data_IF_493666365369
#
_entry.id   IF_493666365369
#
_cell.length_a   1.000
_cell.length_b   1.000
_cell.length_c   1.000
_cell.angle_alpha   90.00
_cell.angle_beta   90.00
_cell.angle_gamma   90.00
#
_symmetry.space_group_name_H-M   'P 1'
#
loop_
_entity.id
_entity.type
_entity.pdbx_description
1 polymer ?
#
# COMPACT_ATOMS: atom_id res chain seq x y z
N UNK A 1 6.23 1.00 16.36
CA UNK A 1 5.05 1.41 15.56
C UNK A 1 5.06 0.38 14.29
N UNK A 2 3.71 -0.27 14.09
CA UNK A 2 3.59 -1.39 12.73
C UNK A 2 3.87 -0.97 11.13
N UNK A 3 3.99 -1.17 10.42
CA UNK A 3 4.18 -0.84 8.88
C UNK A 3 4.45 -2.11 7.90
N UNK A 4 3.35 -1.16 6.47
CA UNK A 4 3.19 -2.40 5.81
C UNK A 4 4.14 -1.64 4.61
N UNK A 5 4.90 -1.73 3.90
CA UNK A 5 5.58 -1.85 2.74
C UNK A 5 4.68 -2.63 1.74
N UNK A 6 4.04 -1.89 0.88
CA UNK A 6 3.59 -2.30 -0.77
C UNK A 6 4.72 -1.61 -2.08
N UNK A 7 5.11 -2.83 -2.50
CA UNK A 7 5.97 -3.52 -3.33
C UNK A 7 5.19 -3.64 -4.75
N UNK A 8 5.03 -3.10 -5.99
CA UNK A 8 4.40 -3.46 -7.30
C UNK A 8 4.65 -2.80 -8.48
N UNK A 9 4.07 -3.38 -9.76
CA UNK A 9 3.67 -2.61 -10.74
C UNK A 9 2.49 -2.09 -11.11
N UNK A 10 2.38 -1.59 -12.31
CA UNK A 10 1.32 -1.14 -12.47
C UNK A 10 0.87 -2.50 -13.80
N UNK A 11 -0.54 -2.71 -13.63
CA UNK A 11 -0.58 -3.20 -14.97
C UNK A 11 -0.29 -2.89 -16.36
N UNK A 12 -0.12 -3.19 -17.51
CA UNK A 12 0.55 -2.43 -18.60
C UNK A 12 -0.29 -1.69 -19.43
N UNK A 13 -1.89 -1.55 -19.05
CA UNK A 13 -2.42 -0.13 -19.39
C UNK A 13 -2.60 0.49 -18.61
N UNK A 14 -2.22 0.22 -17.04
CA UNK A 14 -2.93 1.49 -16.04
C UNK A 14 -1.73 2.78 -16.08
N UNK A 15 -2.26 4.01 -16.77
CA UNK A 15 -2.30 4.90 -16.10
C UNK A 15 -1.52 5.52 -14.70
N UNK A 16 -0.08 5.80 -14.89
CA UNK A 16 0.21 6.39 -13.46
C UNK A 16 -0.56 7.34 -12.42
N UNK A 17 -1.44 8.12 -13.32
CA UNK A 17 -2.07 9.01 -12.76
C UNK A 17 -3.70 8.32 -11.90
N UNK A 18 -4.22 7.40 -12.77
CA UNK A 18 -5.21 6.50 -12.25
C UNK A 18 -5.40 5.88 -11.30
N UNK A 19 -3.85 5.80 -11.11
CA UNK A 19 -3.46 4.79 -10.09
C UNK A 19 -2.69 5.16 -9.03
N UNK A 20 -2.52 6.81 -9.23
CA UNK A 20 -2.03 7.78 -8.35
C UNK A 20 -3.56 7.89 -6.82
N UNK A 21 -4.69 8.31 -8.19
CA UNK A 21 -6.02 8.94 -7.59
C UNK A 21 -6.47 7.40 -6.81
N UNK A 22 -6.08 6.19 -7.22
CA UNK A 22 -6.96 5.16 -6.74
C UNK A 22 -6.44 5.01 -5.49
N UNK A 23 -5.04 4.90 -5.19
CA UNK A 23 -4.14 4.77 -4.13
C UNK A 23 -4.52 6.13 -3.10
N UNK A 24 -4.48 7.23 -3.19
CA UNK A 24 -4.81 8.51 -2.47
C UNK A 24 -6.33 7.99 -1.87
N UNK A 25 -7.28 7.68 -3.00
CA UNK A 25 -8.48 7.69 -2.22
C UNK A 25 -8.54 6.51 -1.27
N UNK A 26 -7.59 5.54 -1.47
CA UNK A 26 -7.68 4.28 -0.46
C UNK A 26 -7.32 4.75 0.82
N UNK A 27 -5.90 5.47 0.75
CA UNK A 27 -5.15 5.41 1.72
C UNK A 27 -6.29 6.60 2.62
N UNK A 28 -6.84 7.97 2.03
CA UNK A 28 -7.82 8.77 2.82
C UNK A 28 -8.98 7.46 3.75
N UNK A 29 -9.64 6.63 2.32
CA UNK A 29 -10.54 5.99 3.17
C UNK A 29 -9.69 5.01 4.89
N UNK A 30 -8.69 4.38 4.87
CA UNK A 30 -8.02 4.09 5.80
C UNK A 30 -7.87 4.85 6.99
N UNK A 31 -7.28 6.33 6.75
CA UNK A 31 -7.02 7.36 7.74
C UNK A 31 -8.36 7.86 8.45
N UNK A 32 -9.15 8.19 7.72
CA UNK A 32 -10.59 8.65 7.79
C UNK A 32 -11.14 7.13 8.58
N UNK A 33 -11.29 6.17 8.32
CA UNK A 33 -11.52 5.53 8.97
C UNK A 33 -11.01 4.91 10.20
N UNK A 34 -10.01 5.31 10.95
CA UNK A 34 -8.95 4.97 11.84
C UNK A 34 -8.74 3.70 11.64
N UNK A 35 -8.37 3.26 10.56
CA UNK A 35 -7.77 1.74 10.35
C UNK A 35 -6.06 1.98 10.00
N UNK A 36 -6.09 3.72 9.68
CA UNK A 36 -4.30 3.68 9.64
C UNK A 36 -4.23 4.94 10.27
N UNK A 37 -2.68 5.83 10.91
CA UNK A 37 -2.54 6.53 11.43
C UNK A 37 -2.20 7.25 9.69
N UNK A 38 -1.31 6.90 9.45
CA UNK A 38 -0.53 7.22 7.83
C UNK A 38 -0.59 6.36 6.68
N UNK A 39 -0.14 6.84 5.72
CA UNK A 39 0.41 6.75 4.10
C UNK A 39 1.35 7.65 3.72
N UNK A 40 2.02 7.16 2.86
CA UNK A 40 2.61 8.16 2.15
C UNK A 40 2.34 8.06 0.91
N UNK A 41 2.96 9.06 0.28
CA UNK A 41 3.11 9.26 -1.42
C UNK A 41 3.06 8.00 -1.91
N UNK A 42 2.74 7.70 -3.18
CA UNK A 42 3.23 6.67 -4.10
C UNK A 42 4.95 6.92 -4.02
N UNK A 43 5.85 6.28 -4.38
CA UNK A 43 6.85 6.40 -4.72
C UNK A 43 7.73 5.73 -5.87
N UNK A 44 8.73 5.86 -6.64
CA UNK A 44 9.33 5.26 -7.68
C UNK A 44 10.26 4.85 -6.69
N UNK A 45 10.90 3.16 -7.46
CA UNK A 45 11.81 2.68 -6.72
C UNK A 45 13.00 3.47 -7.80
N UNK A 46 14.31 3.84 -7.26
CA UNK A 46 15.81 4.18 -7.73
C UNK A 46 16.69 3.03 -7.73
N UNK A 47 16.29 2.08 -8.50
CA UNK A 47 17.56 0.70 -8.53
C UNK A 47 19.05 1.44 -8.96
N UNK A 48 19.18 1.98 -9.30
CA UNK A 48 20.63 2.66 -9.98
C UNK A 48 21.26 3.25 -8.68
N UNK A 49 20.23 3.56 -7.66
CA UNK A 49 21.25 4.50 -6.42
C UNK A 49 21.73 2.95 -5.43
N UNK A 50 22.76 3.50 -5.24
CA UNK A 50 24.34 2.85 -4.31
C UNK A 50 23.30 2.29 -2.99
N UNK A 51 22.13 2.84 -2.20
CA UNK A 51 21.45 2.35 -1.31
C UNK A 51 19.94 1.49 -1.38
N UNK A 52 20.03 1.04 -3.11
CA UNK A 52 18.99 -0.06 -3.42
C UNK A 52 19.86 -1.29 -3.89
N UNK A 53 20.07 -2.36 -2.98
CA UNK A 53 20.72 -3.46 -3.00
C UNK A 53 19.74 -4.76 -2.78
N UNK A 54 18.57 -4.31 -3.49
CA UNK A 54 17.53 -5.37 -3.32
C UNK A 54 17.76 -5.99 -4.99
N UNK A 55 18.37 -6.59 -5.03
CA UNK A 55 18.65 -7.62 -6.73
C UNK A 55 17.85 -8.10 -7.30
N UNK A 56 17.05 -8.94 -5.72
CA UNK A 56 16.10 -10.05 -6.55
C UNK A 56 14.86 -9.26 -6.95
N UNK A 57 14.18 -8.61 -6.13
CA UNK A 57 12.88 -7.98 -6.70
C UNK A 57 13.06 -6.90 -7.80
N UNK A 58 12.26 -6.61 -8.31
CA UNK A 58 12.24 -5.30 -9.40
C UNK A 58 11.61 -4.42 -9.74
N UNK A 59 10.37 -4.53 -8.67
CA UNK A 59 9.01 -3.56 -8.28
C UNK A 59 9.76 -1.94 -8.81
N UNK A 60 8.35 -1.85 -9.52
CA UNK A 60 9.34 -0.32 -10.20
C UNK A 60 8.24 1.05 -8.90
N UNK A 61 7.44 0.64 -8.52
CA UNK A 61 6.12 1.46 -7.15
C UNK A 61 6.67 0.99 -5.91
N UNK A 62 6.64 1.80 -5.02
CA UNK A 62 6.07 1.83 -3.63
C UNK A 62 5.51 2.44 -2.76
N UNK A 63 5.00 1.95 -1.66
CA UNK A 63 3.87 2.89 -0.71
C UNK A 63 3.99 2.62 0.52
N UNK A 64 4.34 3.19 1.33
CA UNK A 64 3.62 2.80 2.84
C UNK A 64 2.68 2.99 3.11
N UNK A 65 2.44 2.19 4.26
CA UNK A 65 1.19 2.09 5.51
C UNK A 65 1.24 2.45 7.00
N UNK A 66 1.04 3.44 7.78
CA UNK A 66 2.00 3.35 8.92
C UNK A 66 0.22 2.75 10.18
N UNK A 67 0.69 2.15 10.68
CA UNK A 67 -0.60 2.14 12.17
C UNK A 67 0.26 2.38 13.23
N UNK A 68 -0.74 3.05 14.35
CA UNK A 68 -0.50 3.32 15.51
C UNK A 68 0.01 2.05 16.28
N UNK A 69 -0.32 1.20 16.06
CA UNK A 69 -0.50 0.16 17.10
C UNK A 69 -0.88 -1.24 16.54
N UNK A 70 -0.64 -2.45 16.79
CA UNK A 70 -0.70 -3.77 16.37
C UNK A 70 -2.28 -3.71 16.04
N UNK A 71 -3.42 -3.80 16.75
CA UNK A 71 -4.77 -3.82 17.16
C UNK A 71 -5.15 -2.82 15.68
N UNK A 72 -4.94 -1.43 15.73
CA UNK A 72 -5.34 -0.75 14.59
C UNK A 72 -4.77 -1.32 13.28
N UNK A 73 -3.74 -2.48 13.18
CA UNK A 73 -3.08 -3.11 12.01
C UNK A 73 -4.22 -4.28 11.53
N UNK A 74 -4.39 -4.81 12.64
CA UNK A 74 -5.20 -6.18 13.05
C UNK A 74 -6.57 -5.73 12.69
N UNK A 75 -6.98 -4.88 12.99
CA UNK A 75 -8.95 -4.58 12.70
C UNK A 75 -8.79 -3.95 10.99
N UNK A 76 -7.40 -2.96 10.05
CA UNK A 76 -7.31 -2.93 8.97
C UNK A 76 -7.28 -3.50 8.32
N UNK A 77 -6.85 -5.10 8.64
CA UNK A 77 -7.04 -6.32 7.94
C UNK A 77 -8.24 -6.99 7.92
N UNK A 78 -8.78 -7.35 9.20
CA UNK A 78 -10.26 -7.76 9.05
C UNK A 78 -11.14 -7.07 8.13
N UNK A 79 -11.06 -5.27 8.16
CA UNK A 79 -12.03 -5.17 7.16
C UNK A 79 -11.94 -5.11 5.93
N UNK A 80 -10.77 -5.36 5.82
CA UNK A 80 -10.20 -5.76 3.71
C UNK A 80 -10.57 -7.57 3.83
N UNK A 81 -10.40 -7.90 4.76
CA UNK A 81 -11.36 -9.36 4.79
C UNK A 81 -12.58 -9.96 4.51
N UNK A 82 -13.22 -9.03 5.14
CA UNK A 82 -14.60 -8.60 5.39
C UNK A 82 -15.39 -7.52 4.87
N UNK A 83 -14.55 -7.19 3.63
CA UNK A 83 -15.01 -6.52 2.59
C UNK A 83 -15.81 -5.19 3.04
N UNK A 84 -15.85 -4.55 3.97
CA UNK A 84 -16.11 -3.69 4.72
C UNK A 84 -16.38 -2.36 3.84
N UNK A 85 -17.66 -1.54 3.60
CA UNK A 85 -17.52 -0.68 2.27
C UNK A 85 -17.54 0.67 3.46
N UNK A 86 -16.82 1.82 3.13
CA UNK A 86 -15.66 2.16 1.73
C UNK A 86 -14.39 1.22 1.37
N UNK A 87 -13.85 0.71 2.29
CA UNK A 87 -12.56 0.35 2.16
C UNK A 87 -12.89 -0.74 1.37
N UNK A 88 -13.42 -2.01 1.20
CA UNK A 88 -13.60 -2.66 0.00
C UNK A 88 -13.69 -2.80 -1.26
N UNK A 89 -14.40 -1.74 -0.91
CA UNK A 89 -14.43 -1.18 -2.50
C UNK A 89 -13.24 -0.58 -2.88
N UNK A 90 -12.75 0.09 -2.44
CA UNK A 90 -11.04 1.08 -2.74
C UNK A 90 -10.09 0.03 -2.63
N UNK A 91 -9.86 -0.98 -1.67
CA UNK A 91 -8.96 -1.69 -1.90
C UNK A 91 -8.97 -2.51 -3.13
N UNK A 92 -10.04 -3.13 -3.96
CA UNK A 92 -10.54 -4.16 -4.99
C UNK A 92 -10.04 -3.08 -6.06
N UNK A 93 -10.29 -1.45 -5.97
CA UNK A 93 -10.20 -0.66 -6.88
C UNK A 93 -8.35 -1.01 -7.14
N UNK A 94 -7.71 -0.34 -5.73
CA UNK A 94 -6.35 -0.44 -5.98
C UNK A 94 -5.67 -1.89 -6.70
N UNK A 95 -6.31 -2.93 -6.11
CA UNK A 95 -5.87 -4.19 -6.20
C UNK A 95 -5.66 -5.04 -7.59
N UNK A 96 -7.01 -3.95 -8.51
CA UNK A 96 -7.38 -4.43 -9.94
C UNK A 96 -6.32 -3.59 -11.04
N UNK A 97 -5.60 -2.68 -10.20
CA UNK A 97 -4.79 -2.03 -11.43
C UNK A 97 -3.39 -2.29 -11.30
N UNK A 98 -2.66 -3.09 -10.25
CA UNK A 98 -1.62 -3.48 -9.92
C UNK A 98 -1.02 -5.33 -10.43
N UNK A 99 -0.32 -5.33 -10.97
CA UNK A 99 0.81 -6.67 -11.08
C UNK A 99 1.79 -7.15 -9.95
N UNK A 100 2.44 -8.03 -9.98
CA UNK A 100 2.90 -8.64 -8.74
C UNK A 100 2.93 -7.72 -7.54
N UNK A 101 1.93 -7.70 -6.52
CA UNK A 101 2.19 -6.87 -5.23
C UNK A 101 2.86 -7.78 -4.57
N UNK A 102 3.91 -6.94 -3.86
CA UNK A 102 4.82 -8.01 -2.86
C UNK A 102 4.30 -6.70 -1.87
N UNK A 103 3.73 -7.31 -0.27
CA UNK A 103 3.63 -6.71 0.87
C UNK A 103 4.45 -6.98 1.84
N UNK A 104 5.15 -6.33 2.50
CA UNK A 104 6.37 -6.66 3.45
C UNK A 104 5.73 -5.64 5.42
N UNK A 105 5.52 -6.78 5.86
CA UNK A 105 5.23 -5.85 7.51
C UNK A 105 5.82 -6.46 8.29
N UNK A 106 6.53 -4.95 9.10
CA UNK A 106 7.27 -5.39 10.50
C UNK A 106 7.03 -4.00 11.59
N UNK A 107 6.96 -4.36 12.65
CA UNK A 107 7.27 -3.47 14.08
C UNK A 107 8.40 -3.44 14.16
N UNK A 108 8.75 -1.83 15.33
CA UNK A 108 9.79 -2.02 16.15
C UNK A 108 9.74 -2.99 17.39
N UNK A 109 10.52 -4.05 17.53
CA UNK A 109 11.31 -4.86 18.38
C UNK A 109 10.43 -4.35 19.83
#
# INVERSE_FOLDING_TARGET
>A
MPRLLNQFDLKPSVELDVFEQAWSSFVDVLISGGLAENGTPLCQRVPSSGYDTDEERLHSLMALIEFRDQAQADRAWAAIEDRIEPLGQSHRKVISLVHDPVFTFWAEL
#
